data_IF_153809570019
#
_entry.id   IF_153809570019
#
_cell.length_a   1.000
_cell.length_b   1.000
_cell.length_c   1.000
_cell.angle_alpha   90.00
_cell.angle_beta   90.00
_cell.angle_gamma   90.00
#
_symmetry.space_group_name_H-M   'P 1'
#
loop_
_entity.id
_entity.type
_entity.pdbx_description
1 polymer ?
#
# COMPACT_ATOMS: atom_id res chain seq x y z
N UNK A 1 13.56 -1.44 -50.60
CA UNK A 1 13.23 -0.47 -49.32
C UNK A 1 13.71 -0.97 -47.87
N UNK A 2 13.75 -0.34 -47.13
CA UNK A 2 15.15 0.38 -46.18
C UNK A 2 15.10 -0.17 -45.41
N UNK A 3 16.08 -0.63 -44.36
CA UNK A 3 16.18 -0.99 -43.38
C UNK A 3 15.95 -0.52 -42.25
N UNK A 4 15.19 -1.94 -41.43
CA UNK A 4 14.57 -1.12 -39.96
C UNK A 4 15.36 -0.26 -38.67
N UNK A 5 14.79 0.72 -38.37
CA UNK A 5 15.43 1.70 -36.91
C UNK A 5 15.50 0.57 -36.15
N UNK A 6 16.76 -0.05 -35.38
CA UNK A 6 16.59 -0.36 -34.37
C UNK A 6 17.14 0.64 -33.24
N UNK A 7 16.32 0.75 -32.64
CA UNK A 7 16.29 1.85 -31.69
C UNK A 7 16.93 1.28 -30.50
N UNK A 8 18.35 1.58 -30.51
CA UNK A 8 19.42 1.68 -29.41
C UNK A 8 18.45 2.28 -28.08
N UNK A 9 18.21 1.51 -27.05
CA UNK A 9 18.05 1.47 -25.93
C UNK A 9 18.69 2.62 -25.07
N UNK A 10 18.64 3.77 -24.79
CA UNK A 10 19.33 5.00 -24.13
C UNK A 10 20.34 4.08 -22.69
N UNK A 11 21.71 4.45 -22.41
CA UNK A 11 22.59 3.44 -21.61
C UNK A 11 22.03 4.84 -20.45
N UNK A 12 21.68 4.29 -19.12
CA UNK A 12 21.58 5.01 -18.02
C UNK A 12 22.64 5.66 -18.04
N UNK A 13 22.72 7.10 -17.54
CA UNK A 13 23.96 7.99 -17.11
C UNK A 13 24.32 7.56 -15.73
N UNK A 14 25.33 7.99 -15.69
CA UNK A 14 26.44 7.60 -14.36
C UNK A 14 25.57 8.44 -13.10
N UNK A 15 24.92 9.57 -13.19
CA UNK A 15 23.69 9.53 -11.85
C UNK A 15 22.50 9.04 -11.77
N UNK A 16 21.95 8.36 -13.08
CA UNK A 16 21.23 7.17 -12.51
C UNK A 16 21.43 5.82 -12.18
N UNK A 17 22.88 5.48 -12.94
CA UNK A 17 23.61 4.47 -11.81
C UNK A 17 23.65 4.66 -10.72
N UNK A 18 24.08 5.56 -10.04
CA UNK A 18 24.67 5.93 -8.52
C UNK A 18 23.59 5.93 -7.87
N UNK A 19 21.97 6.26 -8.52
CA UNK A 19 20.69 6.56 -7.96
C UNK A 19 20.43 5.43 -7.23
N UNK A 20 20.62 4.49 -8.53
CA UNK A 20 20.29 2.40 -8.35
C UNK A 20 20.84 2.22 -7.03
N UNK A 21 22.45 2.68 -7.57
CA UNK A 21 22.89 1.53 -6.16
C UNK A 21 22.65 2.01 -4.58
N UNK A 22 22.80 3.60 -4.55
CA UNK A 22 21.86 4.49 -3.22
C UNK A 22 20.60 4.04 -2.65
N UNK A 23 19.85 3.82 -3.70
CA UNK A 23 18.74 2.97 -3.41
C UNK A 23 18.24 1.88 -3.01
N UNK A 24 19.22 1.23 -4.33
CA UNK A 24 19.42 -0.41 -3.53
C UNK A 24 20.45 -0.68 -2.29
N UNK A 25 21.16 0.32 -2.11
CA UNK A 25 21.89 -0.09 -0.50
C UNK A 25 20.68 0.21 0.60
N UNK A 26 19.92 1.41 -0.24
CA UNK A 26 18.73 2.12 1.16
C UNK A 26 17.67 0.80 1.40
N UNK A 27 17.15 0.09 0.51
CA UNK A 27 16.27 -0.97 0.69
C UNK A 27 16.86 -2.32 1.79
N UNK A 28 18.21 -2.64 1.36
CA UNK A 28 19.04 -3.66 1.65
C UNK A 28 19.06 -2.96 3.58
N UNK A 29 19.47 -2.13 3.62
CA UNK A 29 19.65 -1.57 5.49
C UNK A 29 17.76 -1.57 5.76
N UNK A 30 16.63 -1.20 5.28
CA UNK A 30 15.79 -1.37 5.39
C UNK A 30 15.14 -2.79 5.58
N UNK A 31 16.32 -3.43 4.61
CA UNK A 31 15.54 -4.94 5.03
C UNK A 31 16.06 -5.62 6.28
N UNK A 32 16.83 -4.83 6.77
CA UNK A 32 17.80 -5.61 8.24
C UNK A 32 17.31 -4.96 9.29
N UNK A 33 16.03 -3.60 9.08
CA UNK A 33 15.44 -3.04 10.54
C UNK A 33 16.65 -1.83 10.79
N UNK A 34 17.26 -1.07 9.54
CA UNK A 34 17.76 0.35 10.11
C UNK A 34 17.03 1.45 9.21
N UNK A 35 16.41 2.28 9.82
CA UNK A 35 15.51 3.36 9.56
C UNK A 35 16.28 4.63 9.65
N UNK A 36 17.17 4.21 10.10
CA UNK A 36 18.23 6.13 9.93
C UNK A 36 18.57 6.55 8.43
N UNK A 37 18.07 6.01 7.63
CA UNK A 37 18.32 6.59 6.25
C UNK A 37 16.72 7.32 5.63
N UNK A 38 15.83 7.23 6.36
CA UNK A 38 14.62 7.60 6.09
C UNK A 38 14.07 9.12 6.80
N UNK A 39 14.60 9.91 6.13
CA UNK A 39 14.38 11.74 6.87
C UNK A 39 12.87 11.25 7.45
N UNK A 40 12.46 12.37 8.46
CA UNK A 40 11.19 12.01 9.64
C UNK A 40 10.64 10.87 9.98
N UNK A 41 12.09 9.13 9.86
CA UNK A 41 11.37 8.64 11.04
C UNK A 41 11.85 8.84 12.39
N UNK A 42 11.40 9.03 13.29
CA UNK A 42 11.99 9.18 14.64
C UNK A 42 11.58 8.02 15.63
N UNK A 43 12.70 6.93 16.13
CA UNK A 43 12.52 5.54 16.52
C UNK A 43 11.92 6.12 18.26
N UNK A 44 12.84 7.64 19.07
CA UNK A 44 12.45 7.59 20.24
C UNK A 44 11.07 8.23 20.88
N UNK A 45 10.31 8.21 19.67
CA UNK A 45 8.85 8.26 20.62
C UNK A 45 7.73 7.14 19.70
N UNK A 46 6.10 7.68 20.56
CA UNK A 46 5.58 6.53 20.00
C UNK A 46 5.27 6.08 18.76
N UNK A 47 5.35 7.13 17.56
CA UNK A 47 5.57 7.40 16.67
C UNK A 47 6.66 7.13 15.77
N UNK A 48 6.56 6.43 14.60
CA UNK A 48 7.70 6.24 13.79
C UNK A 48 7.68 6.44 12.78
N UNK A 49 6.16 6.48 11.57
CA UNK A 49 6.45 6.93 10.29
C UNK A 49 4.79 7.18 10.49
N UNK A 50 4.36 8.01 9.47
CA UNK A 50 3.18 8.64 9.33
C UNK A 50 3.14 9.06 7.66
N UNK A 51 1.75 8.23 7.12
CA UNK A 51 1.25 8.48 5.91
C UNK A 51 0.08 9.03 5.54
N UNK A 52 -0.31 9.62 5.12
CA UNK A 52 -1.63 10.89 4.21
C UNK A 52 -2.26 9.88 3.38
N UNK A 53 -3.07 10.12 3.05
CA UNK A 53 -3.90 9.75 1.84
C UNK A 53 -3.81 8.01 1.30
N UNK A 54 -4.03 7.78 2.69
CA UNK A 54 -4.30 5.99 2.06
C UNK A 54 -5.44 5.51 2.47
N UNK A 55 -5.70 4.71 1.48
CA UNK A 55 -6.88 4.39 1.29
C UNK A 55 -7.17 3.17 2.05
N UNK A 56 -8.63 2.40 2.77
CA UNK A 56 -9.20 1.35 3.54
C UNK A 56 -10.11 0.23 2.61
N UNK A 57 -9.49 -0.20 1.88
CA UNK A 57 -10.16 -1.39 1.05
C UNK A 57 -10.46 -2.35 1.55
N UNK A 58 -12.01 -2.83 1.45
CA UNK A 58 -13.12 -4.00 1.46
C UNK A 58 -13.68 -4.62 0.66
N UNK A 59 -12.97 -6.07 0.64
CA UNK A 59 -13.56 -6.95 -0.76
C UNK A 59 -15.11 -6.76 -0.49
N UNK A 60 -16.03 -6.22 -1.42
CA UNK A 60 -17.38 -6.40 -1.79
C UNK A 60 -17.98 -7.13 -3.47
N UNK A 61 -18.61 -8.03 -3.52
CA UNK A 61 -19.24 -8.71 -4.46
C UNK A 61 -20.17 -7.44 -5.54
N UNK A 62 -18.73 -7.37 -6.81
CA UNK A 62 -19.50 -6.77 -7.90
C UNK A 62 -20.74 -7.43 -8.49
N UNK A 63 -21.92 -6.73 -8.34
CA UNK A 63 -22.82 -6.64 -9.01
C UNK A 63 -22.93 -6.45 -10.53
N UNK A 64 -22.95 -7.15 -11.42
CA UNK A 64 -23.33 -6.84 -12.86
C UNK A 64 -24.61 -6.65 -13.03
N UNK A 65 -24.83 -5.32 -13.56
CA UNK A 65 -26.16 -4.78 -13.80
C UNK A 65 -25.73 -4.50 -14.91
N UNK A 66 -25.48 -5.54 -16.11
CA UNK A 66 -25.46 -5.17 -17.41
C UNK A 66 -26.57 -5.74 -18.62
N UNK A 67 -26.95 -4.32 -18.74
CA UNK A 67 -28.45 -5.17 -19.81
C UNK A 67 -29.78 -5.44 -19.63
N UNK A 68 -30.53 -4.31 -19.81
CA UNK A 68 -32.10 -4.18 -19.31
C UNK A 68 -32.75 -3.20 -20.26
N UNK A 69 -33.03 -3.53 -20.89
CA UNK A 69 -34.17 -2.54 -21.93
C UNK A 69 -35.53 -2.25 -21.10
N UNK A 70 -35.40 -0.92 -20.74
CA UNK A 70 -36.68 -0.23 -19.66
C UNK A 70 -37.61 0.33 -20.23
N UNK A 71 -38.99 0.15 -21.36
CA UNK A 71 -39.59 1.42 -22.27
C UNK A 71 -40.79 1.68 -21.30
N UNK A 72 -41.56 2.39 -21.37
CA UNK A 72 -42.51 2.79 -21.02
C UNK A 72 -44.14 2.99 -22.20
N UNK A 73 -44.65 1.47 -21.57
CA UNK A 73 -46.20 1.48 -22.34
C UNK A 73 -47.40 2.34 -22.83
N UNK A 74 -47.27 2.44 -21.11
CA UNK A 74 -48.42 3.47 -20.73
C UNK A 74 -47.98 4.46 -19.75
N UNK A 75 -48.71 5.35 -19.37
CA UNK A 75 -48.98 6.15 -18.49
C UNK A 75 -48.77 5.44 -16.90
N UNK A 76 -47.81 5.30 -16.40
CA UNK A 76 -48.20 4.12 -15.16
C UNK A 76 -47.50 2.64 -15.16
N UNK A 77 -46.98 2.50 -16.54
CA UNK A 77 -47.01 1.05 -17.10
C UNK A 77 -45.50 0.38 -17.86
N UNK A 78 -44.76 0.23 -17.03
CA UNK A 78 -42.97 0.04 -17.26
C UNK A 78 -42.90 -1.74 -17.90
N UNK A 79 -42.55 -1.92 -18.95
CA UNK A 79 -41.73 -3.06 -19.39
C UNK A 79 -40.11 -2.96 -18.92
N UNK A 80 -39.78 -4.39 -18.80
CA UNK A 80 -38.18 -4.55 -18.18
C UNK A 80 -37.87 -5.66 -18.75
N UNK A 81 -36.58 -5.61 -19.68
CA UNK A 81 -36.52 -7.01 -20.53
C UNK A 81 -35.10 -7.10 -20.43
N UNK A 82 -34.63 -8.08 -19.28
CA UNK A 82 -33.54 -8.61 -19.00
C UNK A 82 -32.66 -9.78 -19.60
N UNK A 83 -31.48 -9.75 -20.06
CA UNK A 83 -31.16 -11.28 -20.29
C UNK A 83 -30.77 -11.69 -19.26
N UNK A 84 -30.88 -12.83 -18.39
CA UNK A 84 -29.87 -13.40 -17.43
C UNK A 84 -28.33 -13.50 -18.11
N UNK A 85 -27.82 -12.87 -18.13
CA UNK A 85 -25.97 -13.32 -18.44
C UNK A 85 -25.83 -12.93 -16.74
N UNK A 86 -25.53 -14.27 -16.22
CA UNK A 86 -24.95 -14.22 -14.49
C UNK A 86 -23.35 -14.26 -15.02
N UNK A 87 -22.66 -13.48 -14.98
CA UNK A 87 -21.31 -13.20 -15.07
C UNK A 87 -21.46 -13.94 -13.47
N UNK A 88 -20.08 -14.83 -13.24
CA UNK A 88 -19.68 -15.19 -11.98
C UNK A 88 -19.64 -13.95 -11.09
N UNK A 89 -19.79 -14.04 -9.94
CA UNK A 89 -19.70 -12.87 -9.26
C UNK A 89 -17.89 -12.61 -8.58
N UNK A 90 -17.69 -11.54 -9.22
CA UNK A 90 -16.61 -11.17 -8.58
C UNK A 90 -16.56 -10.23 -7.97
N UNK A 91 -14.83 -10.35 -7.08
CA UNK A 91 -15.02 -10.14 -5.98
C UNK A 91 -13.96 -8.39 -6.40
N UNK A 92 -14.49 -7.22 -5.94
CA UNK A 92 -13.75 -6.47 -6.52
C UNK A 92 -13.69 -5.68 -4.73
N UNK A 93 -12.36 -5.18 -4.77
CA UNK A 93 -11.97 -4.30 -3.73
C UNK A 93 -12.52 -2.50 -3.72
N UNK A 94 -13.35 -2.27 -2.93
CA UNK A 94 -13.91 -0.94 -2.56
C UNK A 94 -13.51 0.06 -1.63
N UNK A 95 -12.81 1.10 -2.10
CA UNK A 95 -12.76 2.16 -1.03
C UNK A 95 -14.14 2.36 -0.37
N UNK A 96 -13.26 1.60 1.07
CA UNK A 96 -14.58 2.86 2.41
C UNK A 96 -14.22 3.37 3.17
N UNK A 97 -12.82 3.94 2.91
CA UNK A 97 -12.63 5.09 4.10
C UNK A 97 -11.03 5.48 3.06
N UNK A 98 -10.58 6.84 4.08
CA UNK A 98 -9.47 7.27 3.52
C UNK A 98 -8.99 8.31 4.71
N UNK A 99 -7.55 8.06 4.75
CA UNK A 99 -7.34 8.36 5.91
C UNK A 99 -6.02 8.53 5.97
N UNK A 100 -5.23 8.56 6.73
CA UNK A 100 -4.06 8.63 7.97
C UNK A 100 -3.52 7.06 8.08
N UNK A 101 -2.63 6.23 8.24
CA UNK A 101 -1.77 5.13 8.95
C UNK A 101 -0.54 6.04 9.22
N UNK A 102 -0.53 5.62 10.51
CA UNK A 102 0.48 6.04 12.07
C UNK A 102 1.06 4.71 12.48
N UNK A 103 2.34 3.89 11.70
CA UNK A 103 3.43 2.89 12.37
C UNK A 103 3.93 3.56 13.38
N UNK A 104 3.56 3.13 14.64
CA UNK A 104 3.85 3.29 15.98
C UNK A 104 4.94 2.46 16.44
N UNK A 105 5.51 2.31 17.67
CA UNK A 105 6.65 0.88 18.01
C UNK A 105 5.64 -0.09 18.30
N UNK A 106 4.26 -0.20 18.38
CA UNK A 106 3.84 -0.78 19.45
C UNK A 106 2.54 -2.09 18.16
N UNK A 107 2.53 -0.93 16.34
CA UNK A 107 1.59 -1.01 16.13
C UNK A 107 1.08 -0.54 14.62
N UNK A 108 0.38 -0.56 14.33
CA UNK A 108 -0.15 0.37 13.47
C UNK A 108 -1.81 1.13 13.27
N UNK A 109 -1.79 2.25 13.32
CA UNK A 109 -3.05 3.15 13.72
C UNK A 109 -3.39 3.36 12.17
N UNK A 110 -4.84 3.45 11.67
CA UNK A 110 -5.31 4.19 10.74
C UNK A 110 -6.44 5.18 11.46
N UNK A 111 -6.39 6.26 10.60
CA UNK A 111 -7.29 7.07 11.35
C UNK A 111 -8.38 7.64 10.03
N UNK A 112 -9.35 7.17 9.29
CA UNK A 112 -9.97 7.81 8.42
C UNK A 112 -11.25 8.82 8.81
N UNK A 113 -11.95 9.09 8.20
CA UNK A 113 -13.18 10.00 8.12
C UNK A 113 -14.05 9.21 8.98
N UNK A 114 -14.24 7.87 9.21
CA UNK A 114 -15.50 7.08 9.52
C UNK A 114 -14.99 6.01 10.18
N UNK A 115 -14.24 5.42 9.88
CA UNK A 115 -13.32 4.40 10.16
C UNK A 115 -11.38 4.57 11.14
N UNK A 116 -11.74 4.05 12.48
CA UNK A 116 -10.76 4.18 12.95
C UNK A 116 -9.83 2.39 13.41
N UNK A 117 -8.77 1.90 12.66
CA UNK A 117 -8.56 0.85 12.85
C UNK A 117 -6.84 0.95 13.75
N UNK A 118 -6.87 0.29 14.81
CA UNK A 118 -5.61 -0.15 15.47
C UNK A 118 -5.10 -1.59 15.29
N UNK A 119 -3.69 -1.80 15.00
CA UNK A 119 -3.46 -3.17 14.92
C UNK A 119 -2.34 -3.21 15.88
N UNK A 120 -2.01 -4.15 16.62
CA UNK A 120 -0.64 -4.30 17.57
C UNK A 120 0.21 -5.30 17.10
N UNK A 121 1.51 -5.08 16.83
CA UNK A 121 2.60 -5.85 15.96
C UNK A 121 2.56 -7.56 16.65
N UNK A 122 1.89 -7.51 17.48
CA UNK A 122 2.18 -9.01 18.00
C UNK A 122 0.91 -9.74 17.98
N UNK A 123 -0.71 -8.77 17.55
CA UNK A 123 -1.55 -9.49 16.49
C UNK A 123 -1.40 -9.83 15.18
N UNK A 124 -0.31 -9.12 14.65
CA UNK A 124 -0.08 -9.55 13.14
C UNK A 124 0.23 -11.35 12.60
N UNK A 125 -0.24 -11.60 11.89
CA UNK A 125 -0.13 -12.77 11.08
C UNK A 125 0.80 -12.62 10.12
N UNK A 126 0.46 -12.18 9.44
CA UNK A 126 1.38 -11.84 7.86
C UNK A 126 0.80 -10.32 7.61
N UNK A 127 2.03 -10.02 6.53
CA UNK A 127 1.65 -8.49 5.52
C UNK A 127 2.08 -9.30 4.34
N UNK A 128 1.31 -8.80 3.28
CA UNK A 128 1.66 -8.76 1.75
C UNK A 128 1.27 -7.97 0.93
N UNK A 129 1.66 -7.77 0.08
CA UNK A 129 1.84 -6.09 -0.63
C UNK A 129 1.16 -6.33 -2.08
N UNK A 130 0.60 -5.43 -2.13
CA UNK A 130 0.31 -4.89 -4.19
C UNK A 130 1.30 -4.29 -4.43
N UNK A 131 0.83 -3.32 -5.72
CA UNK A 131 1.57 -2.64 -6.26
C UNK A 131 2.00 -1.21 -5.47
N UNK A 132 0.93 -0.72 -4.53
CA UNK A 132 0.82 0.68 -4.33
C UNK A 132 -0.25 0.43 -3.03
N UNK A 133 0.30 -0.77 -2.40
CA UNK A 133 -0.18 -0.84 -0.81
C UNK A 133 -0.33 -2.21 -0.37
N UNK A 134 -0.77 -2.37 0.41
CA UNK A 134 -0.48 -3.76 1.88
C UNK A 134 -1.75 -4.44 1.99
N UNK A 135 -1.82 -5.79 2.64
CA UNK A 135 -2.84 -6.18 3.01
C UNK A 135 -1.94 -6.98 4.45
N UNK A 136 -2.87 -6.63 5.65
CA UNK A 136 -2.76 -7.03 6.96
C UNK A 136 -3.42 -8.51 7.00
N UNK A 137 -3.28 -9.26 7.58
CA UNK A 137 -3.59 -10.83 8.50
C UNK A 137 -3.41 -10.28 9.65
N UNK A 138 -4.67 -10.33 10.47
CA UNK A 138 -4.64 -10.24 12.21
C UNK A 138 -5.16 -11.48 12.40
N UNK A 139 -4.56 -12.05 13.77
CA UNK A 139 -4.88 -13.43 14.26
C UNK A 139 -6.55 -12.96 14.63
N UNK A 140 -6.05 -12.18 15.41
CA UNK A 140 -7.88 -12.05 15.79
C UNK A 140 -9.29 -11.68 15.20
N UNK A 141 -8.37 -11.01 14.33
CA UNK A 141 -9.47 -10.56 13.39
C UNK A 141 -9.95 -11.54 11.70
N UNK A 142 -10.93 -11.87 11.72
CA UNK A 142 -11.39 -12.85 10.80
C UNK A 142 -11.16 -11.93 9.46
N UNK A 143 -11.22 -10.52 9.71
CA UNK A 143 -11.14 -9.63 8.41
C UNK A 143 -10.13 -8.56 7.99
N UNK A 144 -9.37 -9.26 6.75
CA UNK A 144 -8.20 -9.16 5.75
C UNK A 144 -8.19 -7.27 5.67
N UNK A 145 -7.33 -6.28 6.43
CA UNK A 145 -7.42 -4.88 6.00
C UNK A 145 -6.19 -4.57 5.40
N UNK A 146 -7.21 -4.08 3.95
CA UNK A 146 -6.69 -4.06 2.41
C UNK A 146 -5.85 -2.10 2.67
N UNK A 147 -5.16 -2.00 2.65
CA UNK A 147 -4.45 -0.43 2.78
C UNK A 147 -4.26 0.15 1.36
N UNK A 148 -4.39 0.61 0.66
CA UNK A 148 -3.60 1.10 -0.90
C UNK A 148 -3.72 3.00 -0.93
N UNK A 149 -3.03 2.89 -2.06
CA UNK A 149 -2.74 4.15 -2.30
C UNK A 149 -1.38 5.00 -1.98
N UNK A 150 -0.37 4.12 -1.37
CA UNK A 150 1.23 4.23 -0.90
C UNK A 150 1.87 5.03 -2.56
N UNK A 151 1.45 4.88 -3.81
CA UNK A 151 2.07 5.78 -4.51
C UNK A 151 1.77 6.98 -4.77
N UNK A 152 0.94 7.55 -4.16
CA UNK A 152 0.46 8.63 -3.60
C UNK A 152 1.25 9.85 -2.57
N UNK A 153 2.11 8.53 -1.97
CA UNK A 153 2.80 9.41 -0.79
C UNK A 153 4.60 9.34 -1.10
N UNK A 154 5.16 9.96 -1.30
CA UNK A 154 6.91 10.33 -1.67
C UNK A 154 7.51 10.48 -0.08
N UNK A 155 8.59 9.24 -0.23
CA UNK A 155 9.23 9.30 1.10
C UNK A 155 10.86 9.35 0.39
N UNK A 156 11.14 10.51 1.67
CA UNK A 156 12.71 10.63 1.11
C UNK A 156 13.79 9.97 1.55
N UNK A 157 14.46 9.31 1.30
CA UNK A 157 15.86 8.84 1.57
C UNK A 157 17.03 9.32 1.75
N UNK A 158 17.72 9.65 2.95
CA UNK A 158 18.76 10.15 3.20
C UNK A 158 20.11 8.78 3.16
N UNK A 159 21.23 9.16 2.01
CA UNK A 159 22.28 8.26 1.76
C UNK A 159 23.41 9.37 1.29
N UNK A 160 24.09 9.09 3.07
CA UNK A 160 25.28 10.20 3.24
C UNK A 160 24.81 11.42 3.14
N UNK A 161 25.34 12.33 2.00
CA UNK A 161 24.74 13.48 1.79
C UNK A 161 23.77 13.61 0.86
N UNK A 162 22.84 12.67 0.47
CA UNK A 162 22.69 12.80 -0.69
C UNK A 162 20.69 12.20 -0.38
N UNK A 163 19.83 13.15 -0.85
CA UNK A 163 18.69 12.77 -0.63
C UNK A 163 17.73 12.12 -1.75
N UNK A 164 17.33 11.59 -1.48
CA UNK A 164 16.29 10.89 -2.93
C UNK A 164 14.80 10.45 -2.46
N UNK A 165 13.87 11.46 -3.25
CA UNK A 165 12.62 11.31 -3.12
C UNK A 165 12.04 9.85 -3.80
N UNK A 166 11.87 8.88 -3.14
CA UNK A 166 11.01 7.83 -3.67
C UNK A 166 9.21 8.07 -4.19
N UNK A 167 8.83 7.60 -5.33
CA UNK A 167 7.57 7.35 -4.55
C UNK A 167 7.35 6.06 -3.33
N UNK A 168 5.95 6.05 -2.48
CA UNK A 168 6.25 4.52 -1.72
C UNK A 168 5.64 3.75 -2.59
N UNK A 169 5.84 2.40 -2.74
CA UNK A 169 5.13 1.23 -3.35
C UNK A 169 4.76 0.05 -2.17
N UNK A 170 3.93 -0.33 -2.74
CA UNK A 170 3.53 -1.39 -2.11
C UNK A 170 4.30 -2.05 -0.96
N UNK A 171 5.55 -2.79 -1.72
CA UNK A 171 7.15 -3.45 -1.36
C UNK A 171 7.36 -2.59 -0.59
N UNK A 172 7.86 -1.10 -0.83
CA UNK A 172 8.49 -0.44 0.18
C UNK A 172 7.61 -0.49 1.41
N UNK A 173 6.73 -0.25 1.39
CA UNK A 173 5.48 0.38 2.69
C UNK A 173 5.58 -1.38 3.64
N UNK A 174 5.66 -2.58 3.00
CA UNK A 174 6.16 -3.59 3.65
C UNK A 174 6.70 -3.40 4.37
N UNK A 175 8.50 -3.19 3.72
CA UNK A 175 9.54 -3.28 4.29
C UNK A 175 9.88 -2.45 5.47
N UNK A 176 8.92 -1.42 5.21
CA UNK A 176 9.17 -0.34 6.58
C UNK A 176 8.42 -0.78 7.59
N UNK A 177 7.34 -1.65 7.32
CA UNK A 177 6.57 -2.15 8.55
C UNK A 177 7.07 -3.21 9.40
N UNK A 178 7.90 -4.34 8.49
CA UNK A 178 8.55 -4.99 8.73
C UNK A 178 9.72 -4.65 9.37
N UNK A 179 10.52 -3.50 9.01
CA UNK A 179 11.44 -2.94 9.97
C UNK A 179 11.36 -2.45 11.05
N UNK A 180 9.98 -2.28 11.39
CA UNK A 180 9.76 -1.44 13.14
C UNK A 180 9.49 -2.60 13.22
N UNK A 181 8.71 -3.43 13.18
CA UNK A 181 8.01 -4.58 13.88
C UNK A 181 9.69 -4.93 14.25
N UNK A 182 10.72 -5.62 13.88
CA UNK A 182 12.14 -6.07 14.02
C UNK A 182 13.02 -5.26 14.85
N UNK A 183 12.61 -4.17 15.15
CA UNK A 183 12.92 -2.84 15.70
C UNK A 183 12.53 -2.94 17.03
N UNK A 184 11.14 -3.38 16.81
CA UNK A 184 10.16 -3.39 18.48
C UNK A 184 10.52 -4.45 19.22
N UNK A 185 10.65 -5.84 18.32
CA UNK A 185 11.07 -6.83 19.18
C UNK A 185 12.39 -6.79 19.66
N UNK A 186 12.85 -6.43 18.64
CA UNK A 186 14.02 -6.58 18.82
C UNK A 186 14.81 -5.57 20.12
N UNK A 187 14.15 -4.77 20.58
CA UNK A 187 14.73 -3.71 21.83
C UNK A 187 14.25 -4.17 22.92
N UNK A 188 13.52 -5.36 22.99
CA UNK A 188 13.09 -6.15 24.18
C UNK A 188 14.29 -7.03 24.91
N UNK A 189 15.06 -7.63 23.86
CA UNK A 189 16.01 -8.23 24.23
C UNK A 189 17.28 -7.68 25.06
N UNK A 190 17.36 -6.34 24.70
CA UNK A 190 18.49 -5.53 25.21
C UNK A 190 17.87 -4.65 26.60
N UNK A 191 16.90 -5.20 27.31
CA UNK A 191 16.63 -4.85 28.59
C UNK A 191 16.92 -5.49 29.81
N UNK A 192 17.09 -7.40 29.50
CA UNK A 192 17.51 -8.17 30.07
C UNK A 192 18.97 -8.55 30.92
#
# INVERSE_FOLDING_TARGET
MPFGLWKKKAQPTVVDRQRQVDIGYAIKKLEQGDLSLIEGATVDGSVVLTMYNISLMEPRTARAMEGGIRGRIAKGLYFYVAQPQSPEPAEELVEVDRGTITITVEGLVFAGKSRHIGVGFGAIESISHSQNGITIVAKNNMQKLHFEGADRVVMSLKVQDRVYSQPLTGKLMRLLVEAVIRISFGADDRSS
#
